data_IF_105738153844
#
_entry.id   IF_105738153844
#
_cell.length_a   1.000
_cell.length_b   1.000
_cell.length_c   1.000
_cell.angle_alpha   90.00
_cell.angle_beta   90.00
_cell.angle_gamma   90.00
#
_symmetry.space_group_name_H-M   'P 1'
#
loop_
_entity.id
_entity.type
_entity.pdbx_description
1 polymer ?
#
# COMPACT_ATOMS: atom_id res chain seq x y z
N UNK A 1 37.39 8.93 25.71
CA UNK A 1 36.32 9.74 24.73
C UNK A 1 34.89 9.63 25.21
N UNK A 2 34.45 11.44 25.24
CA UNK A 2 33.09 11.79 25.19
C UNK A 2 32.53 11.09 23.83
N UNK A 3 31.63 10.26 23.61
CA UNK A 3 30.63 9.52 22.47
C UNK A 3 29.83 10.71 22.30
N UNK A 4 29.92 11.75 21.18
CA UNK A 4 28.52 12.59 20.49
C UNK A 4 27.95 12.11 19.67
N UNK A 5 26.40 12.39 19.96
CA UNK A 5 25.60 11.90 19.11
C UNK A 5 24.79 12.93 18.30
N UNK A 6 24.92 12.81 17.05
CA UNK A 6 23.39 13.11 15.88
C UNK A 6 22.15 12.41 16.06
N UNK A 7 21.29 13.27 16.59
CA UNK A 7 19.79 12.93 16.29
C UNK A 7 19.17 13.05 15.21
N UNK A 8 18.50 11.69 14.27
CA UNK A 8 17.87 12.07 13.31
C UNK A 8 16.65 11.13 13.47
N UNK A 9 15.59 11.35 12.55
CA UNK A 9 14.49 10.75 12.32
C UNK A 9 14.22 9.79 11.12
N UNK A 10 15.38 9.47 10.90
CA UNK A 10 15.52 8.37 9.80
C UNK A 10 15.21 7.11 9.94
N UNK A 11 14.55 6.41 9.31
CA UNK A 11 13.91 4.19 9.38
C UNK A 11 14.73 4.13 7.99
N UNK A 12 16.07 3.78 7.70
CA UNK A 12 17.12 3.43 7.19
C UNK A 12 16.61 1.68 7.05
N UNK A 13 16.32 1.22 5.91
CA UNK A 13 16.51 -0.30 5.14
C UNK A 13 17.48 -0.57 4.86
N UNK A 14 18.04 -1.93 5.44
CA UNK A 14 19.32 -2.57 5.33
C UNK A 14 19.20 -3.50 4.27
N UNK A 15 20.51 -4.53 3.69
CA UNK A 15 20.38 -4.98 2.33
C UNK A 15 19.38 -6.60 3.01
N UNK A 16 19.46 -6.76 4.36
CA UNK A 16 19.01 -8.01 5.09
C UNK A 16 17.09 -7.82 5.49
N UNK A 17 17.09 -6.49 4.46
CA UNK A 17 15.48 -6.29 5.03
C UNK A 17 15.21 -5.65 6.02
N UNK A 18 15.67 -5.49 7.02
CA UNK A 18 15.55 -4.67 8.53
C UNK A 18 15.73 -3.48 8.26
N UNK A 19 14.62 -2.23 9.02
CA UNK A 19 14.67 -1.17 8.69
C UNK A 19 14.67 -0.82 10.50
N UNK A 20 15.58 -0.23 10.27
CA UNK A 20 15.90 0.53 11.77
C UNK A 20 15.99 2.01 11.73
N UNK A 21 15.66 2.56 13.06
CA UNK A 21 16.27 4.37 13.34
C UNK A 21 17.61 4.33 13.65
N UNK A 22 18.05 4.89 12.71
CA UNK A 22 19.45 5.13 12.90
C UNK A 22 19.58 6.36 13.40
N UNK A 23 20.46 6.86 14.25
CA UNK A 23 21.32 8.42 14.56
C UNK A 23 22.84 8.16 14.23
N UNK A 24 23.74 8.86 14.69
CA UNK A 24 24.62 9.12 14.20
C UNK A 24 25.87 9.60 15.31
N UNK A 25 26.88 8.88 15.28
CA UNK A 25 28.00 9.54 16.06
C UNK A 25 29.24 10.57 15.23
N UNK A 26 29.34 11.04 16.19
CA UNK A 26 30.45 12.31 15.32
C UNK A 26 31.58 12.69 16.34
N UNK A 27 32.82 13.03 15.80
CA UNK A 27 33.80 13.28 16.72
C UNK A 27 33.72 15.06 16.83
N UNK A 28 33.00 15.48 15.86
CA UNK A 28 33.00 17.02 15.46
C UNK A 28 31.90 17.52 16.17
N UNK A 29 32.07 18.45 17.08
CA UNK A 29 30.65 18.78 18.09
C UNK A 29 31.09 20.07 18.55
N UNK A 30 32.44 20.74 18.57
CA UNK A 30 32.06 21.68 19.18
C UNK A 30 32.05 21.37 20.78
N UNK A 31 32.23 20.59 21.46
CA UNK A 31 31.53 20.66 22.89
C UNK A 31 30.48 20.04 23.20
N UNK A 32 29.72 19.71 22.00
CA UNK A 32 28.09 19.29 21.77
C UNK A 32 27.85 17.95 22.00
N UNK A 33 27.48 17.51 23.16
CA UNK A 33 26.82 16.17 23.62
C UNK A 33 26.03 15.57 22.64
N UNK A 34 25.00 16.00 22.42
CA UNK A 34 23.73 15.52 21.79
C UNK A 34 23.82 16.99 20.87
N UNK A 35 22.78 16.80 19.31
CA UNK A 35 22.71 17.91 18.63
C UNK A 35 21.17 17.22 17.75
N UNK A 36 20.25 17.63 17.16
CA UNK A 36 19.52 17.13 15.87
C UNK A 36 19.52 17.66 15.29
N UNK A 37 19.68 17.37 13.62
CA UNK A 37 19.79 17.60 12.65
C UNK A 37 18.63 17.61 11.68
N UNK A 38 17.65 18.26 11.72
CA UNK A 38 16.89 18.28 10.45
C UNK A 38 17.06 18.17 9.35
N UNK A 39 17.96 18.81 9.13
CA UNK A 39 18.41 19.09 7.47
C UNK A 39 18.83 17.58 6.71
N UNK A 40 20.02 16.90 7.97
CA UNK A 40 20.15 15.77 8.08
C UNK A 40 19.32 14.82 7.61
N UNK A 41 17.96 15.23 8.53
CA UNK A 41 17.15 13.82 8.14
C UNK A 41 16.27 13.70 6.99
N UNK A 42 15.90 15.09 6.72
CA UNK A 42 15.26 15.62 5.06
C UNK A 42 15.83 15.31 4.12
N UNK A 43 17.30 15.18 4.29
CA UNK A 43 18.49 14.77 2.92
C UNK A 43 18.64 13.09 2.93
N UNK A 44 18.26 12.51 4.27
CA UNK A 44 18.46 11.22 4.31
C UNK A 44 17.10 10.34 4.07
N UNK A 45 16.21 11.23 4.39
CA UNK A 45 14.79 10.59 4.36
C UNK A 45 14.44 10.38 2.65
N UNK A 46 14.62 11.88 2.02
CA UNK A 46 14.61 11.99 0.84
C UNK A 46 15.27 11.20 0.04
N UNK A 47 16.83 10.49 -0.13
CA UNK A 47 17.37 9.28 -0.64
C UNK A 47 16.27 8.38 -0.32
N UNK A 48 16.63 7.61 0.85
CA UNK A 48 15.89 6.45 1.47
C UNK A 48 14.30 6.33 0.61
N UNK A 49 13.47 7.45 0.41
CA UNK A 49 12.26 7.26 -0.72
C UNK A 49 12.45 6.76 -1.81
N UNK A 50 13.61 7.71 -2.59
CA UNK A 50 13.80 7.52 -3.78
C UNK A 50 14.58 5.72 -3.96
N UNK A 51 15.01 5.52 -3.15
CA UNK A 51 15.90 4.24 -3.22
C UNK A 51 14.37 3.35 -3.44
N UNK A 52 13.32 3.71 -2.39
CA UNK A 52 12.29 2.73 -2.15
C UNK A 52 11.46 2.88 -3.27
N UNK A 53 11.17 3.84 -3.84
CA UNK A 53 10.21 3.92 -5.29
C UNK A 53 11.09 3.22 -6.57
N UNK A 54 12.64 3.75 -6.42
CA UNK A 54 13.41 3.13 -7.98
C UNK A 54 13.19 0.85 -7.53
N UNK A 55 13.07 0.75 -6.20
CA UNK A 55 13.09 -0.78 -6.08
C UNK A 55 12.04 -1.41 -6.00
N UNK A 56 11.01 -0.13 -5.95
CA UNK A 56 9.66 -1.09 -6.03
C UNK A 56 9.09 -1.25 -7.34
N UNK A 57 8.95 -1.78 -7.57
CA UNK A 57 7.88 -2.98 -8.72
C UNK A 57 6.68 -1.98 -8.86
N UNK A 58 6.30 -1.15 -9.20
CA UNK A 58 4.68 -0.81 -9.59
C UNK A 58 4.14 -1.84 -9.93
N UNK A 59 3.16 -2.54 -9.04
CA UNK A 59 2.27 -3.50 -9.72
C UNK A 59 1.02 -2.97 -10.60
N UNK A 60 0.95 -3.52 -11.66
CA UNK A 60 -0.33 -3.13 -12.55
C UNK A 60 -1.73 -3.43 -11.08
N UNK A 61 -2.37 -1.94 -11.07
CA UNK A 61 -3.73 -1.90 -10.67
C UNK A 61 -4.75 -2.64 -11.35
N UNK A 62 -5.08 -3.89 -11.04
CA UNK A 62 -6.25 -5.07 -11.78
C UNK A 62 -7.58 -4.14 -11.31
N UNK A 63 -8.29 -4.05 -12.29
CA UNK A 63 -9.72 -3.92 -11.71
C UNK A 63 -10.66 -5.25 -12.19
N UNK A 64 -11.33 -5.60 -11.27
CA UNK A 64 -11.94 -6.68 -11.06
C UNK A 64 -13.66 -6.54 -11.03
N UNK A 65 -14.12 -7.24 -11.97
CA UNK A 65 -15.84 -7.59 -12.07
C UNK A 65 -16.03 -7.71 -10.25
N UNK A 66 -17.05 -7.07 -10.32
CA UNK A 66 -18.15 -7.13 -9.05
C UNK A 66 -17.88 -8.59 -8.40
N UNK A 67 -18.19 -9.43 -9.52
CA UNK A 67 -18.01 -10.90 -8.69
C UNK A 67 -16.85 -11.27 -8.35
N UNK A 68 -15.92 -10.38 -8.16
CA UNK A 68 -14.31 -10.59 -7.72
C UNK A 68 -14.46 -10.08 -6.83
N UNK A 69 -13.80 -10.76 -5.16
CA UNK A 69 -13.52 -9.86 -4.13
C UNK A 69 -12.12 -10.62 -3.72
N UNK A 70 -11.22 -9.77 -3.18
CA UNK A 70 -9.72 -10.31 -3.05
C UNK A 70 -9.27 -9.87 -1.71
N UNK A 71 -8.57 -10.56 -1.38
CA UNK A 71 -7.78 -10.34 0.54
C UNK A 71 -7.36 -8.48 0.55
N UNK A 72 -7.33 -7.93 -0.65
CA UNK A 72 -6.81 -6.63 -0.13
C UNK A 72 -7.95 -5.84 -0.18
N UNK A 73 -8.85 -5.92 -1.32
CA UNK A 73 -10.28 -5.40 -1.10
C UNK A 73 -10.82 -5.26 0.72
N UNK A 74 -10.99 -6.98 0.78
CA UNK A 74 -11.44 -7.24 2.08
C UNK A 74 -10.77 -6.72 3.30
N UNK A 75 -9.43 -6.29 3.33
CA UNK A 75 -8.64 -5.49 4.44
C UNK A 75 -8.68 -3.97 3.82
N UNK A 76 -9.46 -3.68 3.03
CA UNK A 76 -9.77 -2.10 2.71
C UNK A 76 -10.89 -1.95 3.66
N UNK A 77 -12.06 -2.62 3.42
CA UNK A 77 -13.34 -2.88 3.68
C UNK A 77 -13.27 -2.87 5.35
N UNK A 78 -12.33 -3.79 6.13
CA UNK A 78 -11.72 -4.05 7.64
C UNK A 78 -11.14 -2.38 8.41
N UNK A 79 -10.16 -2.00 6.93
CA UNK A 79 -9.62 -1.03 7.51
C UNK A 79 -10.90 0.36 8.05
N UNK A 80 -11.86 0.30 7.43
CA UNK A 80 -13.06 1.45 7.21
C UNK A 80 -13.91 1.50 8.31
N UNK A 81 -13.89 0.08 8.70
CA UNK A 81 -14.76 -0.54 10.02
C UNK A 81 -16.04 -1.14 9.55
N UNK A 82 -16.09 -1.87 7.96
CA UNK A 82 -17.29 -2.50 7.32
C UNK A 82 -17.01 -4.14 7.72
N UNK A 83 -17.53 -4.45 8.38
CA UNK A 83 -17.62 -5.74 9.36
C UNK A 83 -18.56 -6.67 7.05
N UNK A 84 -17.69 -7.47 6.55
CA UNK A 84 -18.28 -8.04 5.12
C UNK A 84 -18.09 -9.54 5.66
N UNK A 85 -18.95 -9.88 5.60
CA UNK A 85 -19.38 -11.46 5.78
C UNK A 85 -19.66 -12.08 4.64
N UNK A 86 -19.19 -13.25 3.82
CA UNK A 86 -19.32 -13.80 3.03
C UNK A 86 -19.36 -15.28 3.43
N UNK A 87 -20.31 -16.11 2.59
CA UNK A 87 -20.98 -17.37 2.96
C UNK A 87 -20.01 -18.44 1.98
N UNK A 88 -19.76 -19.21 2.68
CA UNK A 88 -19.41 -20.50 1.51
C UNK A 88 -20.21 -20.90 0.87
N UNK A 89 -21.15 -20.68 0.67
CA UNK A 89 -22.58 -21.26 -0.38
C UNK A 89 -22.92 -20.15 -1.72
N UNK A 90 -22.46 -19.11 -1.02
CA UNK A 90 -22.61 -18.16 -1.93
C UNK A 90 -20.99 -17.48 -3.38
N UNK A 91 -19.93 -18.57 -2.29
CA UNK A 91 -19.08 -17.78 -3.72
C UNK A 91 -17.89 -19.30 -3.56
N UNK A 92 -17.14 -19.22 -4.39
CA UNK A 92 -15.82 -20.29 -4.87
C UNK A 92 -14.65 -19.33 -4.85
N UNK A 93 -13.52 -20.23 -4.08
CA UNK A 93 -12.32 -19.67 -4.38
C UNK A 93 -11.52 -19.37 -5.36
N UNK A 94 -11.06 -18.42 -5.93
CA UNK A 94 -10.29 -18.56 -7.55
C UNK A 94 -8.75 -17.93 -7.07
N UNK A 95 -7.71 -18.91 -7.74
CA UNK A 95 -6.34 -18.83 -8.18
C UNK A 95 -6.47 -17.62 -8.65
N UNK A 96 -7.17 -17.38 -10.25
CA UNK A 96 -7.09 -16.47 -11.25
C UNK A 96 -8.46 -16.91 -12.55
N UNK A 97 -9.01 -15.30 -12.93
CA UNK A 97 -9.68 -15.76 -13.86
C UNK A 97 -9.20 -16.35 -15.31
N UNK A 98 -9.82 -16.56 -16.20
CA UNK A 98 -9.76 -17.43 -17.49
C UNK A 98 -9.29 -16.45 -18.17
N UNK A 99 -9.53 -14.99 -18.44
CA UNK A 99 -8.76 -13.87 -19.32
C UNK A 99 -7.48 -13.96 -18.61
N UNK A 100 -7.12 -13.77 -16.89
CA UNK A 100 -5.80 -13.53 -17.13
C UNK A 100 -4.87 -15.09 -16.82
N UNK A 101 -5.61 -16.02 -16.95
CA UNK A 101 -4.66 -17.26 -17.36
C UNK A 101 -4.43 -17.43 -18.91
N UNK A 102 -4.93 -16.83 -19.41
CA UNK A 102 -5.06 -16.51 -21.17
C UNK A 102 -3.66 -15.23 -21.03
N UNK A 103 -3.56 -14.52 -20.05
CA UNK A 103 -2.32 -13.95 -20.21
C UNK A 103 -1.17 -14.12 -19.25
N UNK A 104 -1.42 -15.25 -18.55
CA UNK A 104 -0.50 -15.72 -17.90
C UNK A 104 -0.65 -15.36 -16.53
N UNK A 105 -1.26 -14.58 -15.89
CA UNK A 105 -1.47 -13.80 -14.83
C UNK A 105 -2.46 -14.21 -13.48
N UNK A 106 -2.43 -14.01 -12.89
CA UNK A 106 -3.24 -14.45 -11.53
C UNK A 106 -3.72 -13.62 -10.75
N UNK A 107 -4.60 -13.87 -9.54
CA UNK A 107 -5.33 -13.01 -8.53
C UNK A 107 -3.99 -13.37 -7.55
N UNK A 108 -3.38 -11.90 -7.02
CA UNK A 108 -2.37 -11.89 -6.30
C UNK A 108 -3.45 -12.41 -5.14
N UNK A 109 -2.72 -12.93 -3.73
CA UNK A 109 -3.51 -13.47 -2.72
C UNK A 109 -4.77 -14.20 -3.04
N UNK A 110 -5.28 -14.68 -3.52
CA UNK A 110 -5.95 -15.28 -4.24
C UNK A 110 -6.96 -14.10 -4.06
N UNK A 111 -8.97 -14.91 -5.11
CA UNK A 111 -9.77 -13.90 -4.99
C UNK A 111 -10.87 -15.04 -4.54
N UNK A 112 -12.11 -14.63 -4.19
CA UNK A 112 -13.42 -15.22 -4.11
C UNK A 112 -14.21 -14.96 -5.54
N UNK A 113 -14.80 -15.79 -5.91
CA UNK A 113 -15.87 -15.84 -7.55
C UNK A 113 -17.68 -15.50 -6.55
N UNK A 114 -17.94 -14.60 -6.42
CA UNK A 114 -19.27 -14.50 -5.71
C UNK A 114 -20.70 -14.87 -6.83
N UNK A 115 -20.98 -15.64 -6.41
CA UNK A 115 -22.87 -15.52 -7.09
C UNK A 115 -23.26 -13.91 -7.38
N UNK A 116 -23.98 -13.61 -8.20
CA UNK A 116 -24.74 -12.28 -8.49
C UNK A 116 -25.38 -11.76 -7.36
N UNK A 117 -26.32 -12.32 -6.68
CA UNK A 117 -26.84 -12.17 -5.03
C UNK A 117 -25.56 -11.59 -3.99
N UNK A 118 -24.46 -12.46 -4.12
CA UNK A 118 -23.72 -11.67 -2.99
C UNK A 118 -22.57 -10.49 -3.12
N UNK A 119 -22.54 -9.96 -4.71
CA UNK A 119 -22.24 -9.15 -5.10
C UNK A 119 -22.54 -7.51 -3.92
N UNK A 120 -21.56 -6.58 -4.12
CA UNK A 120 -21.82 -5.56 -3.05
C UNK A 120 -22.97 -5.00 -3.54
N UNK A 121 -24.25 -4.51 -3.53
CA UNK A 121 -25.41 -3.64 -3.73
C UNK A 121 -25.09 -2.34 -4.19
N UNK A 122 -24.90 -1.86 -5.25
CA UNK A 122 -24.21 -0.42 -6.19
C UNK A 122 -25.58 0.23 -6.23
N UNK A 123 -25.28 1.45 -5.46
CA UNK A 123 -26.23 2.81 -6.03
C UNK A 123 -25.90 2.97 -6.81
N UNK A 124 -26.90 3.26 -8.27
CA UNK A 124 -26.89 3.92 -9.28
C UNK A 124 -26.61 5.06 -9.22
N UNK A 125 -25.57 6.11 -9.98
CA UNK A 125 -25.41 6.88 -10.49
C UNK A 125 -26.77 8.11 -10.52
N UNK A 126 -27.47 8.71 -10.01
CA UNK A 126 -28.47 9.45 -10.29
C UNK A 126 -28.40 10.18 -11.73
N UNK A 127 -29.17 10.59 -12.50
CA UNK A 127 -29.24 11.37 -13.76
C UNK A 127 -28.63 12.47 -13.70
N UNK A 128 -28.30 12.95 -12.55
CA UNK A 128 -27.56 14.08 -12.61
C UNK A 128 -26.17 14.44 -12.12
N UNK A 129 -25.75 13.03 -11.21
CA UNK A 129 -24.50 12.60 -11.63
C UNK A 129 -23.73 12.16 -12.91
N UNK A 130 -24.71 11.72 -14.10
CA UNK A 130 -24.42 11.23 -15.05
C UNK A 130 -24.31 12.90 -16.19
N UNK A 131 -25.17 13.60 -15.93
CA UNK A 131 -24.90 14.68 -16.48
C UNK A 131 -23.51 15.13 -15.97
N UNK A 132 -22.91 15.62 -14.81
CA UNK A 132 -21.98 16.19 -14.29
C UNK A 132 -20.78 15.92 -15.21
N UNK A 133 -20.74 14.19 -15.28
CA UNK A 133 -20.11 13.11 -16.00
C UNK A 133 -19.76 14.02 -17.27
N UNK A 134 -20.83 13.93 -17.91
CA UNK A 134 -20.95 14.31 -19.45
C UNK A 134 -20.12 15.98 -19.36
N UNK A 135 -20.26 16.56 -18.48
CA UNK A 135 -19.88 18.15 -18.90
C UNK A 135 -18.38 17.89 -18.46
N UNK A 136 -17.47 16.85 -18.41
CA UNK A 136 -16.14 17.27 -17.64
C UNK A 136 -15.30 16.32 -18.70
N UNK A 137 -16.09 16.15 -19.91
CA UNK A 137 -15.44 15.36 -20.91
C UNK A 137 -15.18 16.82 -22.31
#
# INVERSE_FOLDING_TARGET
MTTRRIIVDCQIAYENGARVKTSFVTSYSGGIVAQTAPDLTKAINRENDRLIKANSKELPKYDYPMNVITAAMMQRYARYGVDLKIRADDCIQVGSLDAQKQAGKGIFGSGLLLCERASAVRWELSDREKAIIQQLG
#
